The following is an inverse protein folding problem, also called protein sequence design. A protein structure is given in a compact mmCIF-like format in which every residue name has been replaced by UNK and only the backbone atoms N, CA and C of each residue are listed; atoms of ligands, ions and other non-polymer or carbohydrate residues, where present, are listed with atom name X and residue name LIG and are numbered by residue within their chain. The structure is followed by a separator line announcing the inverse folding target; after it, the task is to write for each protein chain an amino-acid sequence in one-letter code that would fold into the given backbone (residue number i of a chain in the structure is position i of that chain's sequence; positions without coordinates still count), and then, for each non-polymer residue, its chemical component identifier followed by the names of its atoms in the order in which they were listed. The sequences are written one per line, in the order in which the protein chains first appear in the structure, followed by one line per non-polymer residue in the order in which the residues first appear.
data_IF_601658358157
#
_entry.id   IF_601658358157
#
_cell.length_a   1.000
_cell.length_b   1.000
_cell.length_c   1.000
_cell.angle_alpha   90.00
_cell.angle_beta   90.00
_cell.angle_gamma   90.00
#
_symmetry.space_group_name_H-M   'P 1'
#
loop_
_entity.id
_entity.type
_entity.pdbx_description
1 polymer ?
#
# COMPACT_ATOMS: atom_id res chain seq x y z
N UNK A 1 26.59 -29.26 -16.23
CA UNK A 1 25.03 -28.28 -16.66
C UNK A 1 25.01 -27.86 -15.54
N UNK A 2 24.50 -26.35 -15.67
CA UNK A 2 23.54 -25.76 -14.49
C UNK A 2 22.10 -26.33 -14.58
N UNK A 3 22.14 -26.58 -13.28
CA UNK A 3 20.78 -26.60 -12.25
C UNK A 3 19.57 -25.97 -12.63
N UNK A 4 18.71 -26.31 -13.63
CA UNK A 4 17.53 -25.62 -13.96
C UNK A 4 15.98 -25.90 -13.21
N UNK A 5 16.23 -25.23 -11.99
CA UNK A 5 14.96 -25.36 -11.41
C UNK A 5 13.92 -25.79 -12.19
N UNK A 6 12.80 -26.80 -12.19
CA UNK A 6 11.62 -26.67 -13.22
C UNK A 6 10.94 -27.11 -12.31
N UNK A 7 9.80 -25.53 -12.62
CA UNK A 7 8.64 -25.51 -11.51
C UNK A 7 7.51 -25.92 -12.10
N UNK A 8 6.51 -26.98 -11.26
CA UNK A 8 6.19 -27.88 -11.94
C UNK A 8 4.55 -26.78 -12.36
N UNK A 9 4.35 -27.17 -13.34
CA UNK A 9 3.08 -26.53 -14.06
C UNK A 9 1.59 -27.20 -13.38
N UNK A 10 1.60 -26.64 -12.19
CA UNK A 10 0.33 -27.53 -11.07
C UNK A 10 -0.31 -25.88 -10.54
N UNK A 11 -1.70 -26.15 -10.60
CA UNK A 11 -2.65 -25.28 -10.15
C UNK A 11 -3.40 -24.95 -9.71
N UNK A 12 -3.44 -24.88 -8.17
CA UNK A 12 -4.04 -25.65 -6.72
C UNK A 12 -5.33 -24.88 -7.03
N UNK A 13 -6.30 -24.72 -6.14
CA UNK A 13 -7.77 -24.51 -6.22
C UNK A 13 -7.81 -22.58 -5.09
N UNK A 14 -7.04 -23.49 -4.03
CA UNK A 14 -6.61 -21.96 -3.32
C UNK A 14 -5.49 -21.39 -3.47
N UNK A 15 -4.87 -21.61 -4.43
CA UNK A 15 -3.03 -20.54 -4.51
C UNK A 15 -3.21 -19.11 -3.89
N UNK A 16 -2.61 -18.77 -3.29
CA UNK A 16 -2.08 -17.13 -3.52
C UNK A 16 -1.18 -16.93 -3.35
N UNK A 17 -0.10 -17.99 -3.85
CA UNK A 17 0.74 -17.52 -4.46
C UNK A 17 1.01 -18.03 -5.99
N UNK A 18 1.68 -17.27 -6.87
CA UNK A 18 1.89 -17.50 -8.48
C UNK A 18 3.16 -17.47 -8.61
N UNK A 19 4.25 -18.65 -9.10
CA UNK A 19 5.35 -18.18 -9.23
C UNK A 19 5.55 -18.57 -11.27
N UNK A 20 6.38 -17.77 -11.88
CA UNK A 20 6.62 -17.69 -12.99
C UNK A 20 7.99 -17.69 -13.70
N UNK A 21 8.26 -18.98 -14.27
CA UNK A 21 9.54 -19.16 -14.74
C UNK A 21 9.98 -18.95 -16.45
N UNK A 22 10.85 -18.38 -16.72
CA UNK A 22 10.98 -18.20 -18.04
C UNK A 22 12.14 -17.92 -18.43
N UNK A 23 12.72 -19.02 -19.40
CA UNK A 23 14.11 -18.68 -19.98
C UNK A 23 14.23 -17.70 -20.92
N UNK A 24 14.80 -16.36 -20.94
CA UNK A 24 15.01 -15.33 -22.18
C UNK A 24 16.30 -14.91 -22.45
N UNK A 25 16.13 -14.78 -23.92
CA UNK A 25 17.82 -14.13 -23.83
C UNK A 25 17.72 -12.66 -24.05
N UNK A 26 18.44 -12.27 -23.45
CA UNK A 26 19.03 -10.43 -23.36
C UNK A 26 19.18 -10.17 -24.57
N UNK A 27 18.93 -8.64 -24.96
CA UNK A 27 18.17 -7.93 -23.94
C UNK A 27 16.42 -7.93 -23.96
N UNK A 28 15.60 -8.51 -23.03
CA UNK A 28 14.38 -8.51 -22.92
C UNK A 28 13.94 -7.16 -22.07
N UNK A 29 12.43 -7.51 -22.09
CA UNK A 29 11.35 -6.42 -21.47
C UNK A 29 10.16 -7.35 -21.01
N UNK A 30 9.92 -7.03 -19.48
CA UNK A 30 9.33 -8.10 -18.42
C UNK A 30 8.06 -7.19 -18.21
N UNK A 31 6.55 -7.00 -18.95
CA UNK A 31 5.65 -6.27 -18.26
C UNK A 31 4.68 -7.11 -17.50
N UNK A 32 4.54 -6.72 -16.00
CA UNK A 32 3.44 -7.29 -15.20
C UNK A 32 2.04 -6.39 -14.73
N UNK A 33 1.47 -7.17 -15.31
CA UNK A 33 0.17 -6.88 -15.28
C UNK A 33 -0.60 -7.29 -14.32
N UNK A 34 -1.40 -6.36 -13.27
CA UNK A 34 -1.91 -7.04 -11.93
C UNK A 34 -3.77 -5.96 -12.33
N UNK A 35 -4.51 -6.86 -12.81
CA UNK A 35 -5.87 -6.16 -12.30
C UNK A 35 -6.73 -6.33 -11.26
N UNK A 36 -6.78 -5.56 -10.79
CA UNK A 36 -8.37 -5.86 -9.44
C UNK A 36 -9.71 -5.62 -10.43
N UNK A 37 -10.22 -6.90 -9.89
CA UNK A 37 -11.30 -7.02 -9.98
C UNK A 37 -12.18 -7.05 -8.92
N UNK A 38 -12.99 -5.41 -9.27
CA UNK A 38 -13.31 -4.71 -7.50
C UNK A 38 -14.72 -3.91 -8.57
N UNK A 39 -15.87 -4.89 -7.23
CA UNK A 39 -16.70 -4.21 -7.34
C UNK A 39 -16.75 -2.74 -6.93
N UNK A 40 -17.00 -1.72 -7.57
CA UNK A 40 -16.76 -0.52 -7.50
C UNK A 40 -17.96 0.39 -6.64
N UNK A 41 -18.84 -0.58 -6.02
CA UNK A 41 -19.88 0.07 -4.81
C UNK A 41 -19.42 0.22 -3.63
N UNK A 42 -17.99 -0.23 -3.24
CA UNK A 42 -17.49 0.29 -2.27
C UNK A 42 -17.10 2.01 -2.19
N UNK A 43 -17.59 2.54 -1.53
CA UNK A 43 -16.98 4.12 -1.33
C UNK A 43 -15.74 4.34 -1.27
N UNK A 44 -15.63 3.89 -0.32
CA UNK A 44 -13.95 3.93 0.52
C UNK A 44 -12.97 3.67 -0.55
N UNK A 45 -12.55 2.87 -0.98
CA UNK A 45 -12.31 2.40 -2.04
C UNK A 45 -11.81 3.40 -3.46
N UNK A 46 -13.08 3.92 -3.84
CA UNK A 46 -13.05 4.95 -4.66
C UNK A 46 -12.46 6.29 -4.06
N UNK A 47 -12.86 6.91 -2.99
CA UNK A 47 -12.25 8.16 -2.39
C UNK A 47 -10.79 7.49 -2.26
N UNK A 48 -10.18 6.33 -1.59
CA UNK A 48 -8.34 6.00 -1.66
C UNK A 48 -8.00 6.30 -2.93
N UNK A 49 -8.57 5.31 -4.25
CA UNK A 49 -8.23 5.75 -5.18
C UNK A 49 -8.09 7.01 -6.22
N UNK A 50 -8.92 8.17 -5.86
CA UNK A 50 -9.47 9.37 -6.25
C UNK A 50 -8.29 10.26 -5.38
N UNK A 51 -7.99 9.81 -3.74
CA UNK A 51 -7.16 10.71 -3.20
C UNK A 51 -5.22 10.09 -3.67
N UNK A 52 -5.17 8.76 -3.87
CA UNK A 52 -3.72 8.17 -4.28
C UNK A 52 -3.26 8.61 -5.48
N UNK A 53 -4.32 8.48 -7.02
CA UNK A 53 -4.17 8.29 -8.08
C UNK A 53 -4.75 9.12 -8.88
N UNK A 54 -5.44 10.36 -8.09
CA UNK A 54 -6.07 10.98 -8.82
C UNK A 54 -7.26 10.62 -9.88
N UNK A 55 -8.31 11.50 -10.30
CA UNK A 55 -9.12 11.45 -10.98
C UNK A 55 -9.26 10.88 -12.63
N UNK A 56 -7.79 11.12 -13.12
CA UNK A 56 -7.36 10.34 -13.94
C UNK A 56 -7.25 8.83 -14.28
N UNK A 57 -6.71 8.48 -13.08
CA UNK A 57 -6.42 6.91 -13.21
C UNK A 57 -7.83 5.86 -13.14
N UNK A 58 -9.55 6.41 -13.09
CA UNK A 58 -10.68 5.89 -13.78
C UNK A 58 -11.05 5.36 -14.89
N UNK A 59 -10.51 6.10 -15.77
CA UNK A 59 -10.71 6.21 -17.52
C UNK A 59 -10.33 5.06 -18.00
N UNK A 60 -9.05 3.93 -17.51
CA UNK A 60 -9.00 3.00 -18.10
C UNK A 60 -10.10 1.86 -17.97
N UNK A 61 -10.82 1.54 -19.54
CA UNK A 61 -11.74 0.65 -20.19
C UNK A 61 -11.12 -0.40 -18.97
N UNK A 62 -11.68 -1.56 -18.25
CA UNK A 62 -11.29 -2.78 -17.46
C UNK A 62 -10.65 -3.45 -18.76
N UNK A 63 -9.48 -3.90 -18.46
CA UNK A 63 -8.78 -5.04 -19.62
C UNK A 63 -7.84 -4.53 -20.72
N UNK A 64 -8.13 -3.28 -21.18
CA UNK A 64 -7.02 -2.91 -22.26
C UNK A 64 -5.66 -2.19 -21.69
N UNK A 65 -4.40 -2.96 -21.49
CA UNK A 65 -3.41 -2.78 -21.00
C UNK A 65 -2.66 -1.80 -21.76
N UNK A 66 -2.30 -0.29 -21.41
CA UNK A 66 -1.53 0.65 -21.54
C UNK A 66 -0.23 0.29 -22.93
N UNK A 67 -0.64 0.59 -23.76
CA UNK A 67 0.84 1.08 -24.77
C UNK A 67 2.22 0.78 -24.54
N UNK A 68 3.12 0.49 -24.63
CA UNK A 68 4.46 0.94 -23.84
C UNK A 68 5.08 2.47 -23.79
N UNK A 69 5.01 3.26 -25.23
CA UNK A 69 4.44 4.81 -24.96
C UNK A 69 3.34 5.44 -24.33
N UNK A 70 2.21 4.55 -23.61
CA UNK A 70 1.32 5.25 -23.21
C UNK A 70 1.53 4.91 -21.71
N UNK A 71 1.73 3.83 -20.94
CA UNK A 71 3.00 3.46 -19.84
C UNK A 71 3.56 4.48 -19.58
N UNK A 72 4.81 4.74 -20.90
CA UNK A 72 5.82 5.49 -20.62
C UNK A 72 5.34 7.42 -20.10
N UNK A 73 4.40 7.62 -20.92
CA UNK A 73 4.06 8.91 -20.43
C UNK A 73 3.23 9.03 -19.24
N UNK A 74 2.24 7.99 -18.97
CA UNK A 74 1.99 7.98 -17.41
C UNK A 74 2.75 8.18 -16.67
N UNK A 75 3.76 7.05 -16.53
CA UNK A 75 4.89 7.21 -15.50
C UNK A 75 5.59 8.93 -15.47
N UNK A 76 5.51 9.63 -16.78
CA UNK A 76 6.43 10.59 -16.58
C UNK A 76 5.58 11.87 -15.77
N UNK A 77 4.29 11.37 -16.51
CA UNK A 77 3.25 12.33 -15.76
C UNK A 77 3.02 12.70 -14.19
N UNK A 78 2.84 11.30 -14.00
CA UNK A 78 2.55 11.06 -12.22
C UNK A 78 4.11 11.71 -11.41
N UNK A 79 5.62 10.91 -12.02
CA UNK A 79 6.67 11.68 -11.53
C UNK A 79 6.56 13.06 -11.34
N UNK A 80 6.23 14.22 -12.64
CA UNK A 80 6.02 15.54 -12.39
C UNK A 80 4.75 15.97 -11.76
N UNK A 81 4.04 15.45 -11.48
CA UNK A 81 3.04 15.78 -10.45
C UNK A 81 3.32 15.65 -9.16
N UNK A 82 3.81 14.61 -8.90
CA UNK A 82 4.66 14.28 -7.63
C UNK A 82 5.85 15.19 -6.92
N UNK A 83 6.42 15.48 -8.28
CA UNK A 83 7.80 16.57 -8.20
C UNK A 83 6.53 17.98 -7.52
N UNK A 84 5.83 18.31 -8.69
CA UNK A 84 5.01 19.74 -8.62
C UNK A 84 4.55 19.65 -7.26
N UNK A 85 3.94 18.66 -7.04
CA UNK A 85 2.74 18.71 -5.45
C UNK A 85 4.06 18.77 -4.29
N UNK A 86 4.50 18.04 -4.36
CA UNK A 86 6.14 18.22 -3.11
C UNK A 86 6.62 19.56 -3.42
N UNK A 87 6.96 20.26 -4.12
CA UNK A 87 7.73 21.67 -3.84
C UNK A 87 6.25 22.85 -3.67
N UNK A 88 5.09 22.07 -3.76
CA UNK A 88 4.06 23.19 -3.38
C UNK A 88 4.22 23.31 -1.98
N UNK A 89 4.51 21.66 -1.40
CA UNK A 89 3.77 21.60 -0.05
C UNK A 89 4.91 21.87 1.01
N UNK A 90 6.30 21.16 0.25
CA UNK A 90 7.22 21.00 1.17
C UNK A 90 8.47 22.46 0.73
N UNK A 91 8.27 23.07 -0.19
CA UNK A 91 9.34 24.00 -0.40
C UNK A 91 10.59 24.37 0.66
N UNK A 92 11.96 23.56 -0.19
CA UNK A 92 12.90 24.01 0.16
C UNK A 92 13.84 24.94 -0.25
N UNK A 93 13.99 26.22 -0.69
CA UNK A 93 14.30 26.76 -1.13
C UNK A 93 16.03 27.11 -0.73
N UNK A 94 16.84 26.72 0.52
CA UNK A 94 17.51 27.40 1.12
C UNK A 94 18.61 25.86 1.33
N UNK A 95 18.01 24.89 0.51
CA UNK A 95 18.45 23.55 0.92
C UNK A 95 19.21 23.19 -1.02
N UNK A 96 20.18 23.02 -0.89
CA UNK A 96 20.85 22.17 -2.44
C UNK A 96 20.01 21.65 -3.26
N UNK A 97 20.35 21.14 -4.18
CA UNK A 97 18.85 20.39 -5.23
C UNK A 97 19.30 18.99 -4.98
N UNK A 98 20.69 18.71 -4.37
CA UNK A 98 21.05 17.01 -3.46
C UNK A 98 19.96 16.60 -2.59
N UNK A 99 19.80 18.15 -1.81
CA UNK A 99 18.97 17.81 -0.14
C UNK A 99 17.82 17.40 -0.63
N UNK A 100 17.18 18.19 -1.28
CA UNK A 100 15.83 19.01 -2.25
C UNK A 100 15.26 16.98 -3.30
N UNK A 101 16.47 16.12 -3.79
CA UNK A 101 16.62 15.27 -4.19
C UNK A 101 16.00 13.65 -2.82
N UNK A 102 16.64 14.29 -1.94
CA UNK A 102 16.57 13.36 -0.88
C UNK A 102 15.35 13.64 -0.24
N UNK A 103 15.12 14.49 0.04
CA UNK A 103 13.83 14.40 0.68
C UNK A 103 12.46 14.36 -0.20
N UNK A 104 12.84 14.40 -1.17
CA UNK A 104 12.12 13.96 -2.13
C UNK A 104 11.70 12.41 -1.94
N UNK A 105 12.95 11.90 -2.08
CA UNK A 105 13.31 10.28 -2.13
C UNK A 105 12.61 9.46 -0.96
N UNK A 106 12.79 10.45 0.13
CA UNK A 106 12.21 9.77 1.51
C UNK A 106 10.80 9.90 1.39
N UNK A 107 10.28 11.12 1.68
CA UNK A 107 8.70 11.08 1.00
C UNK A 107 8.35 10.02 0.14
N UNK A 108 8.82 10.05 -1.27
CA UNK A 108 8.47 8.74 -1.87
C UNK A 108 8.22 7.32 -1.28
N UNK A 109 9.47 7.30 -0.33
CA UNK A 109 9.77 5.76 0.01
C UNK A 109 8.71 5.50 1.20
N UNK A 110 8.37 7.04 1.95
CA UNK A 110 7.29 6.65 2.98
C UNK A 110 5.80 6.51 2.48
N UNK A 111 5.53 7.04 1.74
CA UNK A 111 4.22 7.06 0.94
C UNK A 111 4.32 5.34 0.72
N UNK A 112 5.24 5.08 -0.57
CA UNK A 112 5.95 3.77 -0.96
C UNK A 112 5.41 2.49 0.24
N UNK A 113 5.39 2.92 1.28
CA UNK A 113 5.26 1.85 2.39
C UNK A 113 3.97 1.73 3.23
N UNK A 114 2.95 2.50 2.50
CA UNK A 114 1.23 2.42 2.87
C UNK A 114 1.16 1.09 2.61
N UNK A 115 0.51 0.29 3.37
CA UNK A 115 0.07 -1.03 3.49
C UNK A 115 -0.93 -1.30 4.17
N UNK A 116 -1.63 -2.47 2.92
CA UNK A 116 -3.11 -2.89 3.76
C UNK A 116 -2.67 -4.09 3.67
N UNK A 117 -3.87 -4.52 4.98
CA UNK A 117 -3.57 -5.62 5.71
C UNK A 117 -5.03 -6.08 6.18
N UNK A 118 -5.40 -7.25 5.80
CA UNK A 118 -6.43 -7.88 6.15
C UNK A 118 -7.14 -9.28 7.23
N UNK A 119 -7.03 -9.22 8.02
CA UNK A 119 -7.02 -10.42 8.88
C UNK A 119 -7.44 -10.68 10.77
N UNK A 120 -7.63 -11.37 11.14
CA UNK A 120 -7.29 -11.25 12.65
C UNK A 120 -6.80 -11.03 13.24
N UNK A 121 -6.49 -10.61 14.23
CA UNK A 121 -5.05 -10.47 15.83
C UNK A 121 -5.13 -11.68 16.88
N UNK A 122 -4.32 -11.85 17.28
CA UNK A 122 -4.22 -12.63 18.51
C UNK A 122 -4.52 -11.74 19.92
N UNK A 123 -5.12 -11.76 20.69
CA UNK A 123 -4.95 -11.34 21.57
C UNK A 123 -4.79 -11.77 22.72
N UNK A 124 -4.39 -11.22 24.07
CA UNK A 124 -4.23 -12.10 25.30
C UNK A 124 -4.75 -11.66 26.14
N UNK A 125 -5.89 -12.16 27.09
CA UNK A 125 -6.83 -11.93 27.94
C UNK A 125 -5.85 -12.22 28.89
N UNK A 126 -6.14 -11.00 30.21
CA UNK A 126 -5.96 -11.22 31.38
C UNK A 126 -5.44 -12.61 32.33
N UNK A 127 -6.42 -13.51 31.79
CA UNK A 127 -6.40 -14.35 32.28
C UNK A 127 -4.97 -15.18 31.86
N UNK A 128 -4.60 -14.88 30.62
CA UNK A 128 -3.43 -15.58 29.36
C UNK A 128 -3.66 -16.36 28.23
N UNK A 129 -4.93 -16.24 28.24
CA UNK A 129 -5.99 -17.77 26.82
C UNK A 129 -5.16 -16.34 25.94
N UNK A 130 -5.66 -16.85 24.84
CA UNK A 130 -5.34 -16.08 23.28
C UNK A 130 -6.57 -16.48 22.94
N UNK A 131 -7.25 -15.16 22.35
CA UNK A 131 -8.57 -14.85 21.51
C UNK A 131 -7.46 -14.45 20.43
N UNK A 132 -8.71 -15.00 19.13
CA UNK A 132 -8.48 -14.20 18.24
C UNK A 132 -9.81 -13.15 17.86
N UNK A 133 -9.64 -12.10 17.10
CA UNK A 133 -10.44 -10.82 17.28
C UNK A 133 -11.14 -11.12 16.39
N UNK A 134 -12.73 -10.53 15.98
CA UNK A 134 -13.02 -10.49 14.72
C UNK A 134 -12.00 -10.16 13.49
N UNK A 135 -12.12 -10.43 12.23
CA UNK A 135 -11.29 -10.10 10.65
C UNK A 135 -11.56 -8.63 10.82
N UNK A 136 -10.47 -7.96 10.34
CA UNK A 136 -10.93 -6.19 9.82
C UNK A 136 -9.25 -5.72 8.86
N UNK A 137 -9.51 -4.43 8.39
CA UNK A 137 -8.56 -4.44 7.97
C UNK A 137 -7.66 -2.94 8.69
N UNK A 138 -6.54 -3.48 8.20
CA UNK A 138 -5.47 -2.04 8.75
C UNK A 138 -4.87 -1.60 7.52
N UNK A 139 -5.40 -0.03 7.34
CA UNK A 139 -4.55 0.50 6.77
C UNK A 139 -3.28 1.26 7.33
N UNK A 140 -2.00 1.26 6.85
CA UNK A 140 -0.89 1.67 7.59
C UNK A 140 0.40 2.01 6.72
N UNK A 141 0.77 3.33 7.55
CA UNK A 141 2.61 2.92 7.36
C UNK A 141 3.45 1.97 7.46
N UNK A 142 4.08 1.02 7.32
CA UNK A 142 5.26 0.26 7.85
C UNK A 142 6.35 1.06 7.66
N UNK A 143 6.96 0.88 9.00
CA UNK A 143 8.48 1.94 9.35
C UNK A 143 9.79 1.11 8.25
N UNK A 144 8.97 -0.27 7.53
CA UNK A 144 10.73 -0.72 7.10
C UNK A 144 10.39 -2.00 6.35
N UNK A 145 10.00 -1.92 4.71
CA UNK A 145 9.59 -3.10 4.05
C UNK A 145 10.47 -4.66 4.37
N UNK A 146 11.50 -4.81 4.42
CA UNK A 146 12.35 -5.62 4.46
C UNK A 146 12.26 -6.14 5.78
N UNK A 147 12.34 -5.34 7.07
CA UNK A 147 12.82 -6.06 8.66
C UNK A 147 11.09 -5.50 9.46
N UNK A 148 10.96 -4.83 9.14
CA UNK A 148 9.14 -4.30 10.35
C UNK A 148 8.19 -4.31 9.28
N UNK A 149 7.59 -5.44 8.32
CA UNK A 149 6.66 -5.34 7.34
C UNK A 149 4.80 -5.46 7.85
N UNK A 150 5.22 -4.62 8.87
CA UNK A 150 3.83 -4.68 9.24
C UNK A 150 3.57 -3.29 10.36
N UNK A 151 2.44 -3.26 10.61
CA UNK A 151 2.04 -1.29 11.44
C UNK A 151 2.31 -1.66 12.89
N UNK A 152 2.96 -0.46 13.14
CA UNK A 152 3.67 -0.28 14.31
C UNK A 152 2.77 1.50 15.07
N UNK A 153 2.05 1.49 16.05
CA UNK A 153 1.09 2.57 16.42
C UNK A 153 1.93 3.91 16.61
N UNK A 154 3.10 3.22 17.11
CA UNK A 154 3.81 4.40 17.41
C UNK A 154 4.39 5.54 16.43
N UNK A 155 4.87 4.72 15.73
CA UNK A 155 5.75 4.85 14.55
C UNK A 155 4.69 5.70 13.05
N UNK A 156 3.44 5.12 13.37
CA UNK A 156 2.29 5.86 12.48
C UNK A 156 1.99 7.32 12.91
N UNK A 157 2.16 7.82 14.03
CA UNK A 157 1.94 9.22 14.90
C UNK A 157 3.19 9.78 14.00
N UNK A 158 4.47 9.55 13.75
CA UNK A 158 5.74 10.20 13.15
C UNK A 158 5.31 10.31 11.37
N UNK A 159 4.80 9.06 10.79
CA UNK A 159 4.44 9.05 9.31
C UNK A 159 4.11 9.45 9.40
N UNK A 160 2.27 10.02 9.86
CA UNK A 160 1.46 11.02 10.15
C UNK A 160 1.72 12.13 9.96
N UNK A 161 2.86 13.16 10.44
CA UNK A 161 3.02 14.37 10.48
C UNK A 161 4.00 15.11 9.08
N UNK A 162 4.06 13.67 7.94
CA UNK A 162 4.26 13.77 6.98
C UNK A 162 3.32 13.39 5.88
N UNK A 163 2.38 12.51 6.07
CA UNK A 163 1.42 12.01 5.31
C UNK A 163 -0.12 12.99 5.39
N UNK A 164 -0.30 13.48 6.40
CA UNK A 164 -0.87 14.21 7.07
C UNK A 164 -1.01 15.78 5.99
N UNK A 165 0.14 15.82 6.18
CA UNK A 165 0.43 16.96 5.10
C UNK A 165 0.74 17.19 3.66
N UNK A 166 0.56 15.86 3.12
CA UNK A 166 0.81 15.36 1.54
C UNK A 166 -0.42 15.36 1.71
N UNK A 167 -1.64 14.58 1.83
CA UNK A 167 -2.75 14.41 1.55
C UNK A 167 -3.62 14.00 2.88
N UNK A 168 -4.89 15.29 3.52
CA UNK A 168 -5.01 14.82 4.88
C UNK A 168 -5.98 13.82 4.62
N UNK A 169 -6.97 13.51 3.76
CA UNK A 169 -7.43 12.23 3.73
C UNK A 169 -6.99 11.08 3.97
N UNK A 170 -6.28 10.72 2.92
CA UNK A 170 -5.08 9.37 3.36
C UNK A 170 -4.89 9.04 4.90
N UNK A 171 -4.36 10.29 5.31
CA UNK A 171 -4.30 10.56 7.01
C UNK A 171 -5.31 10.17 7.44
N UNK A 172 -6.51 10.92 7.29
CA UNK A 172 -7.46 10.19 8.05
C UNK A 172 -8.13 9.16 8.09
N UNK A 173 -8.09 8.36 6.88
CA UNK A 173 -8.11 7.14 6.38
C UNK A 173 -7.43 6.19 7.12
N UNK A 174 -5.81 6.52 7.46
CA UNK A 174 -5.11 5.22 8.24
C UNK A 174 -5.46 5.69 9.62
N UNK A 175 -5.31 6.82 10.42
CA UNK A 175 -5.88 7.05 11.79
C UNK A 175 -7.04 6.28 11.69
N UNK A 176 -8.49 6.61 11.13
CA UNK A 176 -9.62 5.96 11.19
C UNK A 176 -9.89 4.31 11.38
N UNK A 177 -8.90 3.62 10.29
CA UNK A 177 -8.02 1.99 10.43
C UNK A 177 -7.62 1.97 11.57
N UNK A 178 -6.75 2.22 12.18
CA UNK A 178 -6.33 2.09 13.56
C UNK A 178 -7.43 2.36 14.98
N UNK A 179 -8.17 3.15 14.66
CA UNK A 179 -9.16 3.51 15.82
C UNK A 179 -10.34 2.60 15.72
N UNK A 180 -10.77 2.67 14.70
CA UNK A 180 -11.26 0.96 14.12
C UNK A 180 -11.04 0.06 14.82
N UNK A 181 -9.60 -0.31 14.85
CA UNK A 181 -8.97 -1.80 15.25
C UNK A 181 -9.11 -1.64 16.80
N UNK A 182 -8.87 -0.79 17.72
CA UNK A 182 -8.71 -0.18 18.79
C UNK A 182 -10.31 -0.41 19.51
N UNK A 183 -11.24 0.04 19.04
CA UNK A 183 -12.89 -0.13 19.25
C UNK A 183 -13.22 -1.86 19.39
N UNK A 184 -13.09 -2.50 17.99
CA UNK A 184 -12.79 -3.74 18.33
C UNK A 184 -12.21 -4.45 19.02
N UNK A 185 -11.06 -4.30 19.99
CA UNK A 185 -10.62 -4.56 20.71
C UNK A 185 -11.45 -4.67 22.29
N UNK A 186 -11.93 -3.17 22.81
CA UNK A 186 -12.60 -3.48 23.42
C UNK A 186 -13.91 -3.86 23.27
N UNK A 187 -14.79 -3.94 22.39
CA UNK A 187 -16.48 -4.66 22.92
C UNK A 187 -15.82 -6.23 22.51
N UNK A 188 -14.42 -6.87 22.97
CA UNK A 188 -14.52 -8.09 22.90
C UNK A 188 -14.63 -8.35 24.72
N UNK A 189 -14.29 -7.29 24.81
CA UNK A 189 -14.02 -7.32 26.55
C UNK A 189 -14.77 -7.42 27.64
N UNK A 190 -15.94 -6.41 26.69
CA UNK A 190 -17.53 -6.12 27.72
C UNK A 190 -18.36 -6.88 27.22
N UNK A 191 -18.61 -7.85 26.84
CA UNK A 191 -19.45 -9.05 26.55
C UNK A 191 -19.16 -10.00 26.78
N UNK A 192 -19.86 -10.45 27.76
CA UNK A 192 -19.95 -11.19 28.65
C UNK A 192 -21.32 -11.71 28.98
N UNK A 193 -22.43 -12.23 28.24
CA UNK A 193 -23.56 -12.66 28.30
C UNK A 193 -24.09 -13.10 29.57
N UNK A 194 -25.20 -12.49 29.97
CA UNK A 194 -25.97 -12.29 30.99
C UNK A 194 -25.92 -13.84 31.51
#
# INVERSE_FOLDING_TARGET
MPFQPLLPNTVERHANFIAVQRVLTLPFTLTITVDALHDESASFWRELKHSLFGKAATTGTAGTRPSDPELASLLASRSQHFQTKFDQIFAMPAYSAEWQRVARAGLSNLLAGISYFYGDTIQRDPDGRERHTAPGFLLTCIPGRSYFPRGFLWDEGFHQLLVARWDPALSEAILRSWLDRMEASVDVAGGGPP
#
